data_IF_025671341195
#
_entry.id   IF_025671341195
#
_cell.length_a   1.000
_cell.length_b   1.000
_cell.length_c   1.000
_cell.angle_alpha   90.00
_cell.angle_beta   90.00
_cell.angle_gamma   90.00
#
_symmetry.space_group_name_H-M   'P 1'
#
loop_
_entity.id
_entity.type
_entity.pdbx_description
1 polymer ?
#
# COMPACT_ATOMS: atom_id res chain seq x y z
N UNK A 1 -12.87 31.34 -5.88
CA UNK A 1 -13.37 31.69 -5.67
C UNK A 1 -14.04 33.50 -5.87
N UNK A 2 -13.41 34.47 -4.93
CA UNK A 2 -13.46 35.54 -5.32
C UNK A 2 -12.44 36.46 -6.13
N UNK A 3 -11.81 35.65 -6.57
CA UNK A 3 -10.86 36.16 -7.58
C UNK A 3 -11.07 36.32 -9.30
N UNK A 4 -12.09 35.58 -9.55
CA UNK A 4 -12.85 35.18 -11.16
C UNK A 4 -13.75 35.73 -10.70
N UNK A 5 -14.54 36.64 -9.29
CA UNK A 5 -16.04 36.49 -9.38
C UNK A 5 -16.72 37.92 -10.44
N UNK A 6 -15.39 38.92 -10.27
CA UNK A 6 -15.83 40.04 -11.63
C UNK A 6 -16.00 39.44 -12.79
N UNK A 7 -15.64 38.57 -13.40
CA UNK A 7 -15.84 38.01 -14.11
C UNK A 7 -17.42 37.71 -14.82
N UNK A 8 -18.01 37.50 -13.63
CA UNK A 8 -19.37 36.63 -13.73
C UNK A 8 -20.12 37.50 -12.68
N UNK A 9 -20.57 38.63 -13.62
CA UNK A 9 -21.17 39.76 -12.83
C UNK A 9 -22.81 39.29 -12.96
N UNK A 10 -23.44 38.82 -13.20
CA UNK A 10 -24.57 38.30 -13.54
C UNK A 10 -25.37 36.62 -12.72
N UNK A 11 -24.21 36.06 -12.60
CA UNK A 11 -23.90 35.03 -11.13
C UNK A 11 -24.00 35.99 -10.11
N UNK A 12 -22.93 36.49 -10.04
CA UNK A 12 -22.81 37.75 -9.02
C UNK A 12 -24.15 38.51 -8.57
N UNK A 13 -24.93 39.06 -9.29
CA UNK A 13 -25.99 39.16 -9.17
C UNK A 13 -27.18 38.57 -8.81
N UNK A 14 -27.15 37.09 -9.08
CA UNK A 14 -28.08 36.13 -8.49
C UNK A 14 -28.27 35.61 -7.52
N UNK A 15 -26.55 35.76 -6.66
CA UNK A 15 -26.57 35.24 -5.53
C UNK A 15 -26.59 36.62 -4.63
N UNK A 16 -26.61 37.86 -4.59
CA UNK A 16 -26.97 38.96 -3.69
C UNK A 16 -27.97 39.05 -3.76
N UNK A 17 -29.26 38.88 -4.95
CA UNK A 17 -30.45 38.46 -5.20
C UNK A 17 -30.97 36.89 -4.52
N UNK A 18 -29.88 36.17 -3.84
CA UNK A 18 -30.93 35.00 -3.42
C UNK A 18 -31.44 33.87 -4.05
N UNK A 19 -31.25 34.46 -5.23
CA UNK A 19 -31.74 33.69 -6.44
C UNK A 19 -30.71 32.16 -6.45
N UNK A 20 -29.42 32.22 -6.68
CA UNK A 20 -28.38 31.71 -6.62
C UNK A 20 -27.27 31.17 -5.13
N UNK A 21 -27.10 29.85 -5.10
CA UNK A 21 -26.09 29.49 -4.33
C UNK A 21 -25.09 30.30 -4.44
N UNK A 22 -23.71 30.22 -2.93
CA UNK A 22 -22.58 30.35 -2.90
C UNK A 22 -21.81 29.27 -3.62
N UNK A 23 -22.42 28.04 -3.41
CA UNK A 23 -21.82 26.74 -4.05
C UNK A 23 -22.02 26.68 -5.72
N UNK A 24 -22.64 27.10 -6.12
CA UNK A 24 -23.22 27.32 -7.45
C UNK A 24 -22.45 28.28 -8.51
N UNK A 25 -22.23 29.34 -7.43
CA UNK A 25 -21.69 30.47 -8.12
C UNK A 25 -19.83 30.14 -8.13
N UNK A 26 -19.87 29.43 -7.06
CA UNK A 26 -17.97 28.86 -6.22
C UNK A 26 -18.03 27.55 -7.56
N UNK A 27 -18.74 26.60 -8.01
CA UNK A 27 -18.73 26.16 -9.12
C UNK A 27 -18.40 26.77 -10.93
N UNK A 28 -18.90 28.03 -10.96
CA UNK A 28 -18.94 28.57 -11.99
C UNK A 28 -17.62 29.57 -12.05
N UNK A 29 -17.08 30.14 -11.40
CA UNK A 29 -16.10 30.68 -11.18
C UNK A 29 -15.10 29.92 -10.70
N UNK A 30 -15.18 28.48 -10.82
CA UNK A 30 -13.99 27.83 -10.64
C UNK A 30 -13.45 27.30 -11.78
N UNK A 31 -14.27 27.48 -12.81
CA UNK A 31 -14.30 26.59 -14.21
C UNK A 31 -14.67 26.71 -15.04
N UNK A 32 -15.38 27.50 -14.81
CA UNK A 32 -16.27 28.26 -16.35
C UNK A 32 -15.33 28.92 -17.18
N UNK A 33 -15.57 29.36 -18.63
CA UNK A 33 -14.48 29.76 -19.28
C UNK A 33 -15.10 31.05 -19.75
N UNK A 34 -14.21 31.97 -20.49
CA UNK A 34 -14.68 33.56 -20.15
C UNK A 34 -15.80 33.95 -20.85
N UNK A 35 -17.15 34.76 -20.73
CA UNK A 35 -17.98 35.35 -21.37
C UNK A 35 -18.94 34.51 -21.48
N UNK A 36 -18.84 32.96 -20.47
CA UNK A 36 -19.99 32.19 -20.01
C UNK A 36 -21.14 32.70 -19.14
N UNK A 37 -20.80 33.88 -18.46
CA UNK A 37 -22.21 34.26 -17.35
C UNK A 37 -23.10 34.14 -17.29
N UNK A 38 -23.48 34.56 -18.72
CA UNK A 38 -25.14 34.76 -18.96
C UNK A 38 -25.98 33.27 -19.35
N UNK A 39 -25.22 32.42 -19.93
CA UNK A 39 -25.73 31.05 -19.73
C UNK A 39 -24.98 30.34 -18.37
N UNK A 40 -24.11 30.17 -17.53
CA UNK A 40 -24.04 29.65 -16.63
C UNK A 40 -25.24 30.47 -15.34
N UNK A 41 -25.81 31.76 -15.62
CA UNK A 41 -26.86 32.39 -14.65
C UNK A 41 -27.75 32.21 -15.20
N UNK A 42 -28.44 31.36 -16.38
CA UNK A 42 -29.58 31.01 -16.74
C UNK A 42 -29.75 29.31 -16.00
N UNK A 43 -28.94 28.52 -16.79
CA UNK A 43 -28.68 27.45 -15.94
C UNK A 43 -28.43 26.91 -14.61
N UNK A 44 -27.94 27.85 -13.57
CA UNK A 44 -27.80 27.92 -12.08
C UNK A 44 -29.08 28.05 -11.48
N UNK A 45 -29.92 28.75 -12.27
CA UNK A 45 -31.26 28.82 -11.60
C UNK A 45 -31.99 27.75 -11.48
N UNK A 46 -32.10 26.61 -12.75
CA UNK A 46 -32.79 25.16 -12.18
C UNK A 46 -31.95 23.84 -12.04
N UNK A 47 -30.63 24.52 -12.42
CA UNK A 47 -29.34 22.63 -11.99
C UNK A 47 -28.92 23.16 -10.95
N UNK A 48 -28.65 21.87 -10.47
CA UNK A 48 -27.60 21.50 -9.04
C UNK A 48 -26.35 21.42 -9.31
N UNK A 49 -25.37 21.76 -8.14
CA UNK A 49 -24.05 21.82 -8.39
C UNK A 49 -23.46 20.70 -9.02
N UNK A 50 -23.79 19.96 -8.76
CA UNK A 50 -23.55 17.86 -9.70
C UNK A 50 -23.59 18.49 -10.91
N UNK A 51 -25.03 18.88 -11.70
CA UNK A 51 -25.52 19.03 -12.65
C UNK A 51 -24.54 20.39 -13.61
N UNK A 52 -24.29 21.52 -12.59
CA UNK A 52 -23.49 22.66 -12.99
C UNK A 52 -22.23 22.00 -12.80
N UNK A 53 -21.48 20.98 -12.30
CA UNK A 53 -19.83 20.29 -12.56
C UNK A 53 -20.13 19.66 -14.12
N UNK A 54 -21.26 18.83 -14.16
CA UNK A 54 -21.35 18.30 -15.53
C UNK A 54 -21.54 18.83 -16.84
N UNK A 55 -22.03 20.28 -16.60
CA UNK A 55 -22.35 21.31 -17.18
C UNK A 55 -20.99 21.60 -18.31
N UNK A 56 -19.81 22.03 -17.36
CA UNK A 56 -18.52 22.80 -17.21
C UNK A 56 -17.47 21.82 -17.60
N UNK A 57 -17.51 20.44 -18.09
CA UNK A 57 -17.11 19.86 -18.17
C UNK A 57 -17.42 19.13 -19.82
N UNK A 58 -18.69 19.43 -20.06
CA UNK A 58 -18.92 19.62 -21.70
C UNK A 58 -18.71 20.96 -22.83
N UNK A 59 -18.21 22.48 -21.47
CA UNK A 59 -17.52 23.14 -22.28
C UNK A 59 -16.42 22.45 -22.99
N UNK A 60 -16.09 23.13 -24.28
CA UNK A 60 -14.99 23.31 -25.48
C UNK A 60 -14.22 23.78 -24.60
N UNK A 61 -12.79 23.22 -24.09
CA UNK A 61 -11.76 24.19 -23.47
C UNK A 61 -11.04 24.37 -25.25
N UNK A 62 -10.33 25.74 -24.84
CA UNK A 62 -9.45 26.24 -26.05
C UNK A 62 -8.34 24.83 -26.28
N UNK A 63 -8.39 24.83 -27.40
CA UNK A 63 -7.26 23.70 -27.67
C UNK A 63 -5.85 24.41 -26.98
N UNK A 64 -5.10 23.57 -26.28
CA UNK A 64 -3.90 24.19 -25.95
C UNK A 64 -2.68 24.18 -26.72
N UNK A 65 -2.50 25.69 -26.90
CA UNK A 65 -0.91 25.57 -27.63
C UNK A 65 -0.42 25.24 -28.10
N UNK A 66 0.44 23.75 -28.81
CA UNK A 66 1.15 23.24 -29.38
C UNK A 66 2.76 23.50 -28.16
N UNK A 67 2.09 22.58 -27.19
CA UNK A 67 3.24 22.64 -26.36
C UNK A 67 4.22 21.35 -26.80
N UNK A 68 5.56 22.61 -27.25
CA UNK A 68 6.48 21.88 -26.83
C UNK A 68 7.20 21.67 -26.01
N UNK A 69 6.42 20.62 -25.10
CA UNK A 69 7.38 20.02 -24.19
C UNK A 69 7.96 19.04 -24.32
N UNK A 70 9.13 18.90 -24.32
CA UNK A 70 9.87 17.36 -24.69
C UNK A 70 8.89 16.10 -24.22
N UNK A 71 9.07 15.10 -25.25
CA UNK A 71 7.85 14.31 -25.01
C UNK A 71 8.11 13.41 -23.94
N UNK A 72 6.92 13.16 -23.12
CA UNK A 72 6.70 12.37 -21.62
C UNK A 72 7.76 10.98 -21.50
N UNK A 73 8.98 11.79 -20.95
CA UNK A 73 10.07 10.49 -20.99
C UNK A 73 9.67 9.65 -19.62
N UNK A 74 9.75 8.21 -20.05
CA UNK A 74 9.81 7.20 -19.28
C UNK A 74 11.01 7.34 -17.88
N UNK A 75 10.31 7.22 -17.12
CA UNK A 75 11.14 8.03 -15.23
C UNK A 75 10.84 7.08 -13.96
N UNK A 76 11.96 6.53 -13.34
CA UNK A 76 11.45 6.51 -12.19
C UNK A 76 12.12 7.16 -11.11
N UNK A 77 11.70 7.21 -10.00
CA UNK A 77 12.16 8.49 -9.06
C UNK A 77 12.08 8.12 -7.53
N UNK A 78 12.92 8.54 -6.87
CA UNK A 78 13.00 7.70 -5.57
C UNK A 78 12.81 9.14 -4.42
N UNK A 79 11.76 8.83 -3.56
CA UNK A 79 11.81 10.02 -1.97
C UNK A 79 12.21 9.05 -0.87
N UNK A 80 12.30 8.89 0.08
CA UNK A 80 12.48 8.77 1.36
C UNK A 80 12.27 9.68 2.48
N UNK A 81 11.68 8.85 3.59
CA UNK A 81 11.20 9.74 4.61
C UNK A 81 11.57 8.42 5.96
N UNK A 82 11.41 9.02 7.22
CA UNK A 82 12.54 8.06 8.48
C UNK A 82 11.29 6.42 8.43
N UNK A 83 10.30 6.18 7.92
CA UNK A 83 9.41 4.95 8.13
C UNK A 83 9.48 4.00 6.91
N UNK A 84 9.75 5.19 5.48
CA UNK A 84 9.53 4.79 3.87
C UNK A 84 10.14 4.89 2.98
N UNK A 85 10.47 4.25 2.01
CA UNK A 85 10.98 4.46 0.57
C UNK A 85 9.89 4.76 -0.67
N UNK A 86 9.87 5.76 -0.78
CA UNK A 86 8.62 5.93 -1.66
C UNK A 86 9.34 5.86 -3.31
N UNK A 87 8.94 4.88 -3.94
CA UNK A 87 9.03 5.04 -5.69
C UNK A 87 8.04 5.28 -6.73
N UNK A 88 8.33 6.21 -7.76
CA UNK A 88 7.49 7.01 -8.10
C UNK A 88 7.98 6.31 -9.91
N UNK A 89 7.11 5.68 -10.68
CA UNK A 89 7.39 5.32 -12.03
C UNK A 89 6.60 5.42 -13.07
N UNK A 90 6.83 6.29 -14.28
CA UNK A 90 6.16 6.70 -15.32
C UNK A 90 6.34 5.91 -16.97
N UNK A 91 5.86 5.27 -16.86
CA UNK A 91 5.76 4.34 -18.59
C UNK A 91 5.01 4.97 -19.59
N UNK A 92 5.38 4.81 -20.62
CA UNK A 92 4.14 4.86 -21.82
C UNK A 92 3.01 3.40 -21.49
N UNK A 93 2.03 3.58 -21.99
CA UNK A 93 0.83 2.91 -22.00
C UNK A 93 1.00 1.51 -22.79
N UNK A 94 1.85 1.25 -23.28
CA UNK A 94 1.69 -0.36 -23.86
C UNK A 94 2.70 -1.05 -22.49
N UNK A 95 4.04 -0.03 -22.43
CA UNK A 95 4.78 -0.84 -20.86
C UNK A 95 3.99 -0.69 -19.84
N UNK A 96 3.22 0.14 -19.64
CA UNK A 96 2.35 0.19 -18.49
C UNK A 96 1.57 -0.96 -18.47
N UNK A 97 0.91 -1.11 -19.48
CA UNK A 97 -0.15 -2.48 -19.54
C UNK A 97 0.71 -3.89 -19.45
N UNK A 98 2.01 -3.79 -19.83
CA UNK A 98 2.97 -5.24 -19.56
C UNK A 98 3.35 -5.24 -18.05
N UNK A 99 3.24 -4.10 -17.39
CA UNK A 99 3.58 -3.79 -15.87
C UNK A 99 2.45 -4.40 -15.37
N UNK A 100 1.22 -3.88 -15.43
CA UNK A 100 -0.17 -3.70 -14.73
C UNK A 100 -0.91 -5.87 -14.83
N UNK A 101 -0.41 -6.04 -16.17
CA UNK A 101 -1.05 -7.56 -16.44
C UNK A 101 0.22 -8.44 -15.42
N UNK A 102 1.38 -8.33 -15.73
CA UNK A 102 2.30 -8.93 -14.54
C UNK A 102 2.19 -8.12 -13.26
N UNK A 103 1.70 -7.68 -12.63
CA UNK A 103 1.51 -7.23 -11.21
C UNK A 103 -0.31 -7.73 -10.85
N UNK A 104 -1.02 -7.70 -11.48
CA UNK A 104 -2.13 -8.26 -11.46
C UNK A 104 -2.15 -10.00 -11.34
N UNK A 105 -1.46 -10.67 -12.24
CA UNK A 105 -0.94 -12.13 -12.65
C UNK A 105 -0.30 -12.66 -11.03
N UNK A 106 0.52 -11.61 -10.81
CA UNK A 106 0.99 -12.36 -9.48
C UNK A 106 -0.15 -11.79 -7.37
N UNK A 107 -0.45 -11.15 -8.22
CA UNK A 107 -1.48 -10.71 -7.14
C UNK A 107 -2.50 -11.74 -7.40
N UNK A 108 -3.42 -12.50 -8.45
CA UNK A 108 -4.06 -13.45 -8.33
C UNK A 108 -3.77 -14.47 -7.78
N UNK A 109 -2.24 -15.14 -8.45
CA UNK A 109 -1.66 -16.51 -7.58
C UNK A 109 -1.45 -15.92 -5.74
N UNK A 110 -0.98 -14.98 -5.85
CA UNK A 110 -0.97 -14.49 -3.77
C UNK A 110 -2.53 -14.69 -3.02
N UNK A 111 -3.25 -14.34 -4.16
CA UNK A 111 -4.63 -14.53 -3.55
C UNK A 111 -5.16 -16.23 -3.48
N UNK A 112 -4.21 -17.05 -4.12
CA UNK A 112 -5.10 -17.83 -4.25
C UNK A 112 -4.51 -18.74 -3.78
N UNK A 113 -3.01 -18.62 -3.57
CA UNK A 113 -2.16 -19.29 -2.56
C UNK A 113 -2.91 -19.21 -1.15
N UNK A 114 -3.21 -17.52 -0.73
CA UNK A 114 -3.70 -17.14 0.32
C UNK A 114 -4.92 -17.91 0.80
N UNK A 115 -5.95 -18.29 -0.05
CA UNK A 115 -6.84 -18.97 0.21
C UNK A 115 -7.11 -20.58 0.17
N UNK A 116 -5.87 -20.69 -0.59
CA UNK A 116 -5.46 -22.74 -0.16
C UNK A 116 -5.30 -23.02 1.17
N UNK A 117 -4.21 -21.73 1.71
CA UNK A 117 -3.87 -21.50 3.47
C UNK A 117 -4.64 -21.31 4.33
N UNK A 118 -5.82 -20.93 4.05
CA UNK A 118 -6.79 -19.98 5.08
C UNK A 118 -8.21 -20.31 4.59
N UNK A 119 -8.63 -21.24 4.14
CA UNK A 119 -9.85 -21.57 3.62
C UNK A 119 -10.77 -22.96 4.49
N UNK A 120 -9.53 -23.80 4.50
CA UNK A 120 -9.67 -25.08 5.30
C UNK A 120 -9.97 -25.07 7.08
N UNK A 121 -9.97 -23.54 7.51
CA UNK A 121 -9.30 -23.20 8.98
C UNK A 121 -11.00 -22.99 9.31
N UNK A 122 -11.86 -24.25 10.17
CA UNK A 122 -13.21 -23.76 10.85
C UNK A 122 -13.15 -22.54 11.92
N UNK A 123 -13.21 -21.37 11.15
CA UNK A 123 -13.40 -20.18 12.48
C UNK A 123 -12.57 -18.92 11.30
N UNK A 124 -13.22 -17.94 11.77
CA UNK A 124 -12.52 -16.95 11.15
C UNK A 124 -11.86 -16.00 12.46
N UNK A 125 -10.58 -16.82 12.27
CA UNK A 125 -9.63 -16.16 13.48
C UNK A 125 -9.04 -14.74 13.32
N UNK A 126 -9.49 -13.48 14.23
CA UNK A 126 -8.59 -12.14 13.94
C UNK A 126 -7.44 -12.01 13.97
N UNK A 127 -6.41 -13.47 14.35
CA UNK A 127 -5.11 -14.07 13.49
C UNK A 127 -4.96 -14.15 12.33
N UNK A 128 -5.43 -13.99 11.55
CA UNK A 128 -5.58 -14.40 9.74
C UNK A 128 -4.80 -12.95 9.46
N UNK A 129 -3.52 -13.27 8.63
CA UNK A 129 -2.96 -12.14 8.16
C UNK A 129 -4.11 -11.39 7.22
N UNK A 130 -3.97 -9.96 6.76
CA UNK A 130 -4.84 -9.75 5.41
C UNK A 130 -4.55 -9.87 4.31
N UNK A 131 -5.31 -10.17 3.32
CA UNK A 131 -5.58 -10.49 2.24
C UNK A 131 -4.35 -9.56 1.69
N UNK A 132 -3.40 -10.59 0.42
CA UNK A 132 -2.59 -9.48 -0.05
C UNK A 132 -2.80 -8.85 -1.10
N UNK A 133 -1.95 -7.44 -1.28
CA UNK A 133 -2.34 -6.32 -2.33
C UNK A 133 -1.10 -6.47 -3.35
N UNK A 134 -1.43 -5.14 -3.61
CA UNK A 134 -0.47 -4.67 -4.91
C UNK A 134 1.17 -4.73 -4.24
N UNK A 135 1.48 -4.55 -3.15
CA UNK A 135 2.10 -4.16 -2.25
C UNK A 135 3.66 -5.69 -2.69
N UNK A 136 2.78 -7.05 -2.02
CA UNK A 136 2.83 -7.80 -2.07
C UNK A 136 3.26 -8.30 -3.49
N UNK A 137 2.35 -8.19 -4.13
CA UNK A 137 2.38 -9.17 -5.78
C UNK A 137 3.71 -7.98 -6.79
N UNK A 138 3.47 -7.03 -6.58
CA UNK A 138 5.10 -5.87 -6.31
C UNK A 138 6.18 -6.86 -6.19
N UNK A 139 6.46 -6.60 -4.81
CA UNK A 139 7.63 -7.76 -4.24
C UNK A 139 8.09 -9.24 -5.01
N UNK A 140 6.58 -9.37 -4.95
CA UNK A 140 6.92 -11.42 -5.98
C UNK A 140 6.93 -10.98 -7.45
N UNK A 141 6.86 -10.06 -7.81
CA UNK A 141 7.30 -9.54 -9.18
C UNK A 141 8.93 -9.54 -9.33
N UNK A 142 9.17 -9.15 -8.31
CA UNK A 142 10.89 -8.66 -8.01
C UNK A 142 11.36 -9.82 -7.73
N UNK A 143 10.97 -10.40 -6.56
CA UNK A 143 12.04 -11.95 -6.34
C UNK A 143 11.67 -12.46 -7.13
N UNK A 144 11.01 -12.78 -8.41
CA UNK A 144 10.88 -13.65 -9.32
C UNK A 144 11.53 -13.43 -10.26
N UNK A 145 12.10 -12.37 -10.61
CA UNK A 145 13.05 -11.13 -11.56
C UNK A 145 14.37 -11.73 -11.25
N UNK A 146 14.84 -11.73 -9.94
CA UNK A 146 15.50 -11.92 -8.87
C UNK A 146 16.29 -13.73 -9.30
N UNK A 147 15.34 -14.23 -8.62
CA UNK A 147 15.27 -15.84 -9.01
C UNK A 147 15.66 -16.46 -10.28
N UNK A 148 14.81 -15.61 -11.58
CA UNK A 148 15.53 -15.75 -13.10
C UNK A 148 16.89 -15.74 -13.18
N UNK A 149 17.13 -14.97 -12.56
CA UNK A 149 18.42 -14.05 -13.07
C UNK A 149 19.72 -15.36 -12.05
N UNK A 150 19.56 -14.99 -10.66
CA UNK A 150 20.39 -16.52 -10.02
C UNK A 150 20.44 -17.72 -11.06
N UNK A 151 19.12 -18.13 -11.40
CA UNK A 151 19.09 -19.08 -12.66
C UNK A 151 20.00 -19.30 -13.68
N UNK A 152 20.16 -18.25 -14.29
CA UNK A 152 20.85 -18.22 -15.77
C UNK A 152 22.60 -17.50 -15.07
N UNK A 153 23.18 -16.73 -14.42
CA UNK A 153 24.18 -16.56 -13.85
C UNK A 153 24.62 -17.03 -12.39
N UNK A 154 24.87 -18.14 -12.20
CA UNK A 154 25.15 -18.52 -10.61
C UNK A 154 26.35 -18.06 -9.95
N UNK A 155 27.55 -17.25 -10.88
CA UNK A 155 28.52 -16.81 -10.32
C UNK A 155 28.49 -15.45 -10.88
N UNK A 156 27.28 -14.67 -11.43
CA UNK A 156 27.23 -13.21 -11.57
C UNK A 156 27.40 -12.56 -10.40
N UNK A 157 28.00 -11.06 -10.48
CA UNK A 157 28.20 -10.45 -9.20
C UNK A 157 26.38 -10.40 -8.74
N UNK A 158 26.42 -10.91 -7.21
CA UNK A 158 24.65 -11.25 -7.07
C UNK A 158 25.06 -9.17 -5.99
N UNK A 159 23.92 -8.44 -6.87
CA UNK A 159 23.54 -7.03 -5.72
C UNK A 159 22.61 -7.98 -4.86
N UNK A 160 23.65 -8.83 -3.35
CA UNK A 160 22.95 -8.85 -2.23
C UNK A 160 22.93 -7.30 -1.70
N UNK A 161 21.74 -7.21 -0.89
CA UNK A 161 21.06 -6.06 0.03
C UNK A 161 22.42 -6.20 1.15
N UNK A 162 23.14 -5.33 1.21
CA UNK A 162 24.51 -5.49 1.99
C UNK A 162 23.48 -4.75 3.65
N UNK A 163 23.90 -5.06 4.68
CA UNK A 163 23.37 -4.40 5.95
C UNK A 163 24.91 -4.26 6.60
N UNK A 164 24.86 -2.84 7.11
CA UNK A 164 26.23 -2.63 7.76
C UNK A 164 25.12 -2.62 9.16
N UNK A 165 26.13 -3.17 9.92
CA UNK A 165 26.00 -3.39 11.36
C UNK A 165 26.95 -3.32 12.43
N UNK A 166 26.46 -2.26 13.29
CA UNK A 166 27.36 -1.99 14.52
C UNK A 166 27.01 -3.18 15.51
N UNK A 167 28.15 -3.19 16.18
CA UNK A 167 28.06 -4.17 16.95
C UNK A 167 27.74 -3.44 18.27
N UNK A 168 28.75 -2.35 18.74
CA UNK A 168 28.22 -1.76 19.72
C UNK A 168 27.26 -0.74 20.27
N UNK A 169 26.38 -0.12 19.24
CA UNK A 169 25.63 0.65 19.17
C UNK A 169 24.62 0.00 18.57
N UNK A 170 24.19 -1.22 18.33
CA UNK A 170 22.96 -2.01 18.08
C UNK A 170 22.43 -1.40 17.15
N UNK A 171 23.14 -0.54 16.24
CA UNK A 171 22.78 0.25 14.81
C UNK A 171 22.78 -0.31 14.00
N UNK A 172 22.01 -0.01 12.36
CA UNK A 172 21.93 -0.55 11.38
C UNK A 172 21.82 -0.01 10.38
N UNK A 173 22.44 -0.04 9.17
CA UNK A 173 21.67 0.96 7.93
C UNK A 173 21.79 -0.10 6.40
N UNK A 174 20.96 0.19 5.67
CA UNK A 174 21.21 -0.44 4.52
C UNK A 174 22.36 0.15 3.61
N UNK A 175 23.15 -0.66 2.96
CA UNK A 175 23.93 0.06 1.94
C UNK A 175 23.68 1.17 0.73
N UNK A 176 24.29 2.41 1.23
CA UNK A 176 23.53 3.63 0.71
C UNK A 176 22.10 3.71 0.57
N UNK A 177 22.06 3.21 1.99
CA UNK A 177 20.10 3.80 2.30
C UNK A 177 20.40 4.03 3.64
N UNK A 178 18.89 4.16 4.41
CA UNK A 178 18.75 4.99 5.23
C UNK A 178 18.92 3.89 6.63
N UNK A 179 19.24 4.88 7.53
CA UNK A 179 19.45 3.96 8.88
C UNK A 179 18.03 3.05 9.33
N UNK A 180 18.03 1.74 9.96
CA UNK A 180 17.05 0.93 10.23
C UNK A 180 17.01 1.29 11.64
N UNK A 181 15.29 1.53 12.24
CA UNK A 181 14.91 1.37 13.41
C UNK A 181 14.82 -0.29 13.55
N UNK A 182 15.19 -0.63 15.20
CA UNK A 182 15.09 -1.29 15.51
C UNK A 182 14.42 -2.71 15.60
N UNK A 183 13.13 -2.27 15.09
CA UNK A 183 12.27 -3.29 14.94
C UNK A 183 13.09 -4.02 13.69
N UNK A 184 12.94 -3.62 12.34
CA UNK A 184 13.63 -3.38 10.80
C UNK A 184 14.91 -4.45 11.41
N UNK A 185 16.08 -3.78 12.01
CA UNK A 185 17.39 -4.34 11.68
C UNK A 185 17.00 -6.08 12.76
N UNK A 186 16.18 -6.16 13.95
CA UNK A 186 16.23 -7.60 14.38
C UNK A 186 15.29 -8.19 14.24
N UNK A 187 14.23 -8.05 12.70
CA UNK A 187 13.56 -8.59 11.84
C UNK A 187 14.03 -9.02 11.07
N UNK A 188 14.95 -8.50 10.12
CA UNK A 188 16.41 -8.80 9.17
C UNK A 188 17.51 -9.65 9.86
N UNK A 189 17.95 -9.23 10.92
CA UNK A 189 18.44 -10.70 12.04
C UNK A 189 18.05 -11.55 12.48
N UNK A 190 17.12 -12.38 12.02
CA UNK A 190 16.53 -13.23 12.12
C UNK A 190 16.90 -14.40 11.12
N UNK A 191 16.49 -14.42 9.88
CA UNK A 191 16.48 -15.24 9.00
C UNK A 191 16.49 -14.61 8.22
N UNK A 192 17.22 -13.28 7.51
CA UNK A 192 16.82 -13.03 6.33
C UNK A 192 18.63 -13.18 5.79
N UNK A 193 18.75 -13.42 4.48
CA UNK A 193 19.66 -13.54 3.86
C UNK A 193 20.03 -12.43 3.08
N UNK A 194 21.06 -11.17 3.67
CA UNK A 194 22.09 -10.75 3.38
C UNK A 194 23.37 -10.83 3.63
N UNK A 195 24.30 -9.61 3.23
CA UNK A 195 25.58 -9.31 3.85
C UNK A 195 25.55 -8.95 4.28
N UNK A 196 25.89 -8.75 5.77
CA UNK A 196 26.04 -8.12 7.06
C UNK A 196 27.80 -7.53 6.81
N UNK A 197 27.89 -6.17 7.03
CA UNK A 197 29.29 -5.53 7.21
C UNK A 197 29.21 -5.43 9.05
N UNK A 198 29.97 -6.19 9.79
CA UNK A 198 30.17 -5.69 10.94
C UNK A 198 31.05 -4.46 11.06
N UNK A 199 30.83 -3.68 11.77
CA UNK A 199 31.03 -2.40 12.24
C UNK A 199 31.48 -2.31 13.40
N UNK A 200 32.75 -1.35 14.01
CA UNK A 200 33.10 -0.86 15.22
C UNK A 200 33.33 0.76 15.25
N UNK A 201 33.18 1.96 15.90
CA UNK A 201 33.49 3.14 15.90
C UNK A 201 33.61 3.54 14.22
N UNK A 202 32.77 3.02 13.39
CA UNK A 202 32.54 3.81 12.13
C UNK A 202 33.34 2.94 10.82
N UNK A 203 34.44 1.55 11.46
CA UNK A 203 35.12 1.12 10.60
C UNK A 203 34.42 -0.58 10.19
N UNK A 204 34.74 -1.23 9.15
CA UNK A 204 34.74 -2.35 9.07
C UNK A 204 35.80 -2.99 9.37
N UNK A 205 35.15 -4.14 10.54
CA UNK A 205 35.91 -4.90 11.35
C UNK A 205 35.27 -6.64 11.00
N UNK A 206 34.93 -6.70 9.55
CA UNK A 206 34.87 -7.80 8.94
C UNK A 206 33.14 -7.60 8.50
N UNK A 207 33.39 -8.81 7.12
CA UNK A 207 31.86 -9.01 6.16
C UNK A 207 31.67 -10.74 6.47
N UNK A 208 30.40 -11.37 6.17
CA UNK A 208 29.99 -12.31 5.84
C UNK A 208 28.29 -12.09 5.76
N UNK A 209 28.00 -13.38 5.59
CA UNK A 209 26.57 -13.47 5.96
C UNK A 209 26.27 -13.18 7.72
N UNK A 210 24.88 -12.71 7.33
CA UNK A 210 24.69 -12.47 9.69
C UNK A 210 24.77 -14.39 9.78
N UNK A 211 25.75 -14.10 10.92
CA UNK A 211 26.14 -15.37 11.19
C UNK A 211 25.17 -15.72 12.08
N UNK A 212 24.25 -16.85 11.80
CA UNK A 212 23.48 -17.89 12.16
C UNK A 212 22.51 -18.32 11.24
N UNK A 213 23.20 -18.90 10.19
CA UNK A 213 21.81 -19.21 9.07
C UNK A 213 21.15 -20.50 9.37
N UNK A 214 20.00 -20.65 10.16
CA UNK A 214 19.61 -21.76 10.26
C UNK A 214 19.18 -22.90 9.45
N UNK A 215 20.59 -23.96 9.55
CA UNK A 215 20.90 -24.88 8.83
C UNK A 215 19.81 -25.99 7.85
N UNK A 216 19.87 -26.44 6.84
CA UNK A 216 18.70 -27.46 6.64
C UNK A 216 18.27 -28.40 7.38
N UNK A 217 19.30 -28.38 8.14
CA UNK A 217 18.86 -30.21 9.21
C UNK A 217 17.78 -29.32 9.74
N UNK A 218 18.04 -28.26 10.74
CA UNK A 218 17.36 -27.85 11.30
C UNK A 218 15.80 -27.05 10.88
N UNK A 219 15.99 -26.58 9.39
CA UNK A 219 14.87 -26.18 9.16
C UNK A 219 13.94 -26.84 8.82
N UNK A 220 14.31 -28.58 8.47
CA UNK A 220 13.55 -29.59 8.12
C UNK A 220 12.97 -30.07 9.41
N UNK A 221 13.58 -30.05 10.37
CA UNK A 221 12.88 -30.35 12.01
C UNK A 221 11.96 -29.16 12.31
N UNK A 222 12.39 -27.97 12.00
CA UNK A 222 10.86 -26.81 12.05
C UNK A 222 10.02 -27.43 11.55
N UNK A 223 10.19 -27.26 9.85
CA UNK A 223 8.77 -27.73 9.44
C UNK A 223 7.99 -29.00 9.56
N UNK A 224 9.23 -29.91 9.86
CA UNK A 224 7.87 -30.97 10.52
C UNK A 224 7.14 -30.61 11.82
N UNK A 225 7.58 -29.60 12.75
CA UNK A 225 6.91 -29.47 14.02
C UNK A 225 5.63 -28.54 13.96
N UNK A 226 6.12 -27.49 13.26
CA UNK A 226 5.55 -26.31 12.89
C UNK A 226 5.09 -25.99 11.65
N UNK A 227 3.96 -27.24 10.86
CA UNK A 227 3.09 -27.29 10.14
C UNK A 227 2.82 -26.21 9.57
N UNK A 228 2.25 -25.30 10.65
CA UNK A 228 1.43 -23.82 10.17
C UNK A 228 2.30 -22.54 10.65
N UNK A 229 2.03 -21.49 10.72
CA UNK A 229 2.51 -20.46 11.59
C UNK A 229 2.20 -20.71 13.12
N UNK A 230 2.83 -20.63 13.96
CA UNK A 230 2.56 -20.80 15.19
C UNK A 230 1.76 -20.22 16.15
N UNK A 231 0.99 -18.68 15.10
CA UNK A 231 0.40 -18.26 15.82
C UNK A 231 -0.92 -18.42 15.71
N UNK A 232 -1.68 -18.61 16.73
CA UNK A 232 -2.72 -19.21 17.21
C UNK A 232 -4.07 -18.47 16.42
N UNK A 233 -4.25 -19.55 15.45
CA UNK A 233 -5.74 -19.59 14.36
C UNK A 233 -5.33 -18.43 13.32
N UNK A 234 -3.59 -18.94 13.00
CA UNK A 234 -3.32 -18.79 11.63
C UNK A 234 -3.20 -19.78 10.99
N UNK A 235 -3.34 -19.74 9.52
CA UNK A 235 -3.56 -20.77 8.65
C UNK A 235 -2.19 -20.70 7.77
N UNK A 236 -1.21 -20.33 7.85
CA UNK A 236 -0.62 -20.04 6.58
C UNK A 236 0.31 -20.92 6.98
N UNK A 237 0.78 -22.04 5.80
CA UNK A 237 1.69 -23.12 5.81
C UNK A 237 2.88 -23.21 4.96
N UNK A 238 3.21 -21.85 4.39
CA UNK A 238 3.98 -21.44 3.58
C UNK A 238 4.70 -20.69 3.73
N UNK A 239 6.28 -20.17 3.08
CA UNK A 239 7.04 -18.96 3.04
C UNK A 239 7.15 -18.50 4.47
N UNK A 240 7.27 -19.48 5.43
CA UNK A 240 7.17 -19.40 6.96
C UNK A 240 8.75 -18.84 7.21
N UNK A 241 9.09 -17.82 8.07
CA UNK A 241 10.23 -17.53 8.81
C UNK A 241 10.22 -18.29 9.99
N UNK A 242 11.41 -18.83 10.07
CA UNK A 242 12.17 -19.13 11.43
C UNK A 242 12.59 -17.95 12.64
N UNK A 243 12.16 -17.66 13.56
CA UNK A 243 12.62 -17.07 14.37
C UNK A 243 12.54 -17.44 15.57
N UNK A 244 13.94 -16.85 16.33
CA UNK A 244 14.47 -17.26 18.02
C UNK A 244 13.50 -16.45 18.66
N UNK A 245 13.25 -17.42 19.53
CA UNK A 245 11.78 -16.70 20.70
C UNK A 245 12.76 -15.93 21.83
N UNK A 246 13.85 -16.79 22.02
CA UNK A 246 15.02 -15.65 22.49
C UNK A 246 16.14 -15.21 21.60
N UNK A 247 16.10 -14.04 21.15
CA UNK A 247 16.59 -13.53 19.80
C UNK A 247 18.17 -14.37 20.02
N UNK A 248 18.47 -14.30 18.95
CA UNK A 248 20.13 -14.23 18.89
C UNK A 248 21.38 -13.28 19.41
N UNK A 249 20.87 -12.16 19.04
CA UNK A 249 21.95 -11.30 19.99
C UNK A 249 21.43 -11.09 21.17
N UNK A 250 20.30 -11.51 21.66
CA UNK A 250 20.42 -11.69 23.40
C UNK A 250 20.95 -12.56 24.26
N UNK A 251 21.62 -13.89 23.41
CA UNK A 251 22.69 -14.88 23.79
C UNK A 251 21.28 -16.20 23.30
N UNK A 252 20.26 -15.96 22.30
CA UNK A 252 19.70 -17.26 21.96
C UNK A 252 20.36 -17.97 21.38
N UNK A 253 20.40 -19.49 22.11
CA UNK A 253 20.80 -20.53 20.66
C UNK A 253 20.46 -20.73 19.37
N UNK A 254 20.64 -21.26 18.37
CA UNK A 254 20.54 -21.80 16.85
C UNK A 254 19.87 -23.12 17.26
N UNK A 255 18.90 -23.64 17.75
CA UNK A 255 18.49 -24.97 17.89
C UNK A 255 16.77 -25.33 18.20
N UNK A 256 16.48 -26.26 17.84
CA UNK A 256 15.17 -26.07 17.74
C UNK A 256 13.83 -26.06 18.81
N UNK A 257 14.56 -26.19 20.02
CA UNK A 257 14.23 -25.50 21.51
C UNK A 257 13.87 -24.09 21.52
N UNK A 258 14.78 -22.89 20.88
CA UNK A 258 14.96 -21.82 20.72
C UNK A 258 13.99 -21.36 19.35
N UNK A 259 13.51 -22.28 18.70
CA UNK A 259 13.38 -21.60 17.13
C UNK A 259 11.89 -21.96 16.89
N UNK A 260 10.81 -20.79 16.56
CA UNK A 260 9.72 -21.43 15.28
C UNK A 260 9.46 -20.92 14.15
N UNK A 261 8.54 -21.43 13.82
CA UNK A 261 7.70 -20.92 12.17
C UNK A 261 6.83 -20.15 12.54
N UNK A 262 6.79 -18.90 12.00
CA UNK A 262 6.63 -17.56 11.93
C UNK A 262 5.52 -17.18 10.57
N UNK A 263 4.65 -16.83 9.72
CA UNK A 263 4.91 -16.21 8.53
C UNK A 263 5.04 -14.40 8.68
N UNK A 264 5.14 -14.49 7.60
CA UNK A 264 6.13 -12.62 7.49
C UNK A 264 5.37 -11.98 7.83
N UNK A 265 4.21 -12.29 8.02
CA UNK A 265 3.29 -11.07 8.84
C UNK A 265 3.37 -10.98 10.22
N UNK A 266 2.83 -12.40 10.74
CA UNK A 266 2.98 -12.68 12.43
C UNK A 266 4.73 -11.99 12.71
N UNK A 267 5.71 -12.67 11.89
CA UNK A 267 6.95 -11.83 12.12
C UNK A 267 6.90 -10.79 12.63
N UNK A 268 6.82 -10.21 11.58
CA UNK A 268 7.20 -8.33 11.25
C UNK A 268 6.13 -7.94 12.63
N UNK A 269 4.99 -8.37 12.86
CA UNK A 269 4.11 -8.12 13.94
C UNK A 269 5.00 -8.16 14.83
N UNK A 270 5.33 -9.39 15.38
CA UNK A 270 6.49 -9.54 16.60
C UNK A 270 7.76 -8.69 17.05
N UNK A 271 8.24 -8.31 15.99
CA UNK A 271 9.27 -6.99 15.95
C UNK A 271 8.84 -5.52 16.37
N UNK A 272 7.73 -5.60 15.78
CA UNK A 272 6.79 -3.93 15.65
C UNK A 272 5.88 -4.09 17.25
N UNK A 273 6.68 -5.07 18.18
CA UNK A 273 5.79 -4.94 19.70
C UNK A 273 4.41 -5.44 19.67
N UNK A 274 3.72 -5.32 18.01
CA UNK A 274 1.94 -5.97 18.30
C UNK A 274 1.98 -6.99 19.02
N UNK A 275 2.03 -7.70 18.68
CA UNK A 275 2.42 -9.98 19.28
C UNK A 275 3.71 -10.04 19.98
N UNK A 276 3.68 -10.70 21.18
CA UNK A 276 4.89 -11.15 22.00
C UNK A 276 4.80 -12.56 21.55
N UNK A 277 5.63 -13.18 21.61
CA UNK A 277 6.49 -14.97 21.41
C UNK A 277 7.00 -15.25 22.73
N UNK A 278 6.46 -15.73 23.31
CA UNK A 278 7.66 -16.11 24.67
C UNK A 278 6.97 -17.80 25.42
N UNK A 279 7.69 -18.12 26.26
CA UNK A 279 7.41 -19.61 26.29
C UNK A 279 8.26 -20.91 26.07
N UNK A 280 8.89 -21.92 26.34
CA UNK A 280 9.23 -23.27 25.39
C UNK A 280 8.67 -23.53 24.31
N UNK A 281 9.62 -24.08 22.73
CA UNK A 281 9.32 -24.25 21.64
C UNK A 281 7.86 -25.02 21.32
N UNK A 282 7.75 -25.99 22.04
CA UNK A 282 6.77 -27.20 22.20
C UNK A 282 5.41 -26.51 23.00
N UNK A 283 5.62 -25.22 24.11
CA UNK A 283 4.52 -25.01 24.76
C UNK A 283 4.54 -23.10 25.08
N UNK A 284 4.24 -22.59 23.84
CA UNK A 284 4.39 -21.35 23.33
C UNK A 284 3.34 -20.37 23.41
N UNK A 285 3.59 -19.62 24.39
CA UNK A 285 2.48 -18.46 24.51
C UNK A 285 3.00 -17.43 23.94
N UNK A 286 1.07 -17.03 23.06
CA UNK A 286 1.45 -15.83 21.90
C UNK A 286 0.43 -14.59 22.53
N UNK A 287 1.02 -13.71 22.81
CA UNK A 287 -0.23 -12.62 22.97
C UNK A 287 -0.13 -11.32 22.58
N UNK A 288 -1.07 -10.25 22.62
CA UNK A 288 -0.91 -9.12 21.80
C UNK A 288 -0.14 -8.13 22.90
N UNK A 289 -0.07 -6.92 22.69
CA UNK A 289 0.53 -5.79 22.62
C UNK A 289 0.39 -5.23 23.98
N UNK A 290 -0.73 -5.86 24.69
CA UNK A 290 -1.47 -5.78 26.19
C UNK A 290 -1.00 -6.87 27.20
N UNK A 291 -0.22 -7.83 26.40
CA UNK A 291 0.12 -9.18 27.08
C UNK A 291 -1.42 -9.89 27.34
N UNK A 292 -2.35 -10.17 26.43
CA UNK A 292 -3.20 -10.80 26.82
C UNK A 292 -3.19 -11.94 25.63
N UNK A 293 -3.17 -13.35 25.90
CA UNK A 293 -3.07 -14.42 25.62
C UNK A 293 -3.68 -14.57 24.26
N UNK A 294 -3.24 -14.38 23.28
CA UNK A 294 -4.01 -14.97 21.92
C UNK A 294 -4.89 -16.44 21.46
N UNK A 295 -5.86 -16.40 21.07
CA UNK A 295 -6.35 -17.96 20.74
C UNK A 295 -6.96 -17.79 19.44
N UNK A 296 -7.05 -19.12 19.06
CA UNK A 296 -7.62 -19.39 17.63
C UNK A 296 -8.83 -19.05 17.30
N UNK A 297 -9.82 -18.87 18.44
CA UNK A 297 -11.39 -18.20 18.14
C UNK A 297 -11.39 -16.74 18.06
N UNK A 298 -12.30 -17.05 17.03
CA UNK A 298 -12.64 -15.61 16.62
C UNK A 298 -13.45 -14.65 17.78
N UNK A 299 -12.57 -13.39 18.12
CA UNK A 299 -13.43 -12.75 19.24
C UNK A 299 -14.71 -11.90 18.54
N UNK A 300 -15.22 -11.96 17.44
CA UNK A 300 -16.54 -11.95 16.44
C UNK A 300 -17.40 -12.58 17.95
N UNK A 301 -18.02 -12.30 18.60
CA UNK A 301 -19.22 -12.66 18.94
C UNK A 301 -20.44 -12.72 18.17
N UNK A 302 -21.25 -13.59 17.51
CA UNK A 302 -22.42 -13.17 17.07
C UNK A 302 -23.06 -12.02 17.87
N UNK A 303 -23.63 -10.88 17.40
CA UNK A 303 -24.52 -9.96 17.60
C UNK A 303 -25.73 -10.91 18.54
N UNK A 304 -25.82 -10.81 20.01
CA UNK A 304 -26.74 -11.55 20.33
C UNK A 304 -27.87 -10.28 20.31
N UNK A 305 -27.73 -9.38 19.42
CA UNK A 305 -28.96 -9.06 19.35
C UNK A 305 -29.81 -8.48 17.95
N UNK A 306 -31.31 -9.14 17.47
CA UNK A 306 -31.74 -8.77 16.59
C UNK A 306 -31.44 -8.42 15.74
N UNK A 307 -31.64 -7.85 14.40
CA UNK A 307 -30.82 -7.21 13.09
C UNK A 307 -31.66 -5.79 13.70
N UNK A 308 -31.78 -4.43 13.34
CA UNK A 308 -32.11 -3.27 13.86
C UNK A 308 -33.27 -3.44 13.15
N UNK A 309 -34.66 -3.02 13.72
CA UNK A 309 -35.88 -3.06 12.74
C UNK A 309 -35.75 -1.68 11.89
N UNK A 310 -34.93 -1.32 10.96
CA UNK A 310 -35.03 -0.55 9.93
C UNK A 310 -35.18 -0.81 8.80
N UNK A 311 -35.92 -0.29 8.02
CA UNK A 311 -36.68 -0.26 6.66
C UNK A 311 -35.13 -0.19 5.66
N UNK A 312 -35.07 -1.09 4.88
CA UNK A 312 -34.13 -0.48 3.56
C UNK A 312 -34.14 0.46 3.24
N UNK A 313 -32.54 1.15 3.04
CA UNK A 313 -32.37 2.77 2.42
C UNK A 313 -32.86 2.25 1.09
N UNK A 314 -33.90 3.09 0.99
CA UNK A 314 -34.17 3.22 -0.78
C UNK A 314 -33.45 3.47 -1.57
N UNK A 315 -32.52 4.45 -1.48
CA UNK A 315 -31.24 5.10 -2.28
C UNK A 315 -32.07 6.31 -2.96
N UNK A 316 -31.26 7.33 -3.38
CA UNK A 316 -31.92 8.60 -4.51
C UNK A 316 -32.95 8.11 -5.78
N UNK A 317 -33.77 9.14 -6.15
CA UNK A 317 -34.58 8.78 -7.07
C UNK A 317 -33.95 9.01 -8.27
N UNK A 318 -32.93 9.08 -8.67
CA UNK A 318 -31.71 8.89 -9.64
C UNK A 318 -32.43 9.47 -11.14
N UNK A 319 -33.24 10.85 -11.05
CA UNK A 319 -33.55 11.22 -12.07
C UNK A 319 -32.71 11.73 -13.06
N UNK A 320 -32.74 11.05 -14.44
CA UNK A 320 -31.15 11.69 -14.86
C UNK A 320 -31.60 13.28 -16.07
N UNK A 321 -30.53 13.76 -15.72
CA UNK A 321 -30.61 14.62 -16.49
C UNK A 321 -30.88 14.50 -18.29
N UNK A 322 -31.16 14.42 -19.03
CA UNK A 322 -31.06 13.79 -20.50
C UNK A 322 -29.79 15.51 -21.35
N UNK A 323 -28.78 14.99 -21.05
CA UNK A 323 -27.49 15.74 -21.23
C UNK A 323 -27.54 15.68 -23.22
N UNK A 324 -28.14 14.69 -23.76
CA UNK A 324 -28.76 14.63 -25.37
C UNK A 324 -28.79 16.09 -25.91
N UNK A 325 -30.25 16.58 -24.58
CA UNK A 325 -30.65 17.84 -25.13
C UNK A 325 -30.35 19.13 -24.61
N UNK A 326 -28.75 19.18 -24.32
CA UNK A 326 -28.00 20.32 -23.46
C UNK A 326 -27.53 20.60 -24.55
N UNK A 327 -27.98 21.94 -24.86
CA UNK A 327 -26.44 23.18 -25.90
C UNK A 327 -25.35 23.49 -24.64
N UNK A 328 -23.93 23.13 -24.83
CA UNK A 328 -22.70 23.72 -24.02
C UNK A 328 -22.57 24.89 -24.48
N UNK A 329 -21.85 25.95 -23.77
CA UNK A 329 -21.68 27.19 -23.67
C UNK A 329 -20.25 27.31 -24.59
N UNK A 330 -20.35 27.43 -26.10
CA UNK A 330 -19.53 27.91 -27.10
C UNK A 330 -18.90 29.51 -27.19
N UNK A 331 -17.59 29.45 -26.56
CA UNK A 331 -16.68 30.79 -26.62
C UNK A 331 -17.35 31.34 -28.08
N UNK A 332 -17.48 32.66 -27.98
CA UNK A 332 -17.40 33.17 -29.33
C UNK A 332 -15.71 33.72 -29.40
N UNK A 333 -15.38 33.41 -31.19
CA UNK A 333 -14.10 33.49 -31.59
C UNK A 333 -14.19 35.34 -31.53
N UNK A 334 -13.09 35.51 -30.93
CA UNK A 334 -12.74 37.44 -31.27
C UNK A 334 -12.87 37.83 -31.73
N UNK A 335 -13.36 39.12 -32.15
CA UNK A 335 -13.60 40.16 -33.01
C UNK A 335 -12.53 40.41 -34.32
N UNK A 336 -12.89 39.57 -35.61
CA UNK A 336 -11.49 39.89 -36.48
C UNK A 336 -11.41 41.49 -37.00
N UNK A 337 -10.14 41.85 -35.72
CA UNK A 337 -9.75 43.59 -36.28
C UNK A 337 -9.79 43.77 -37.60
N UNK A 338 -10.09 44.26 -38.12
CA UNK A 338 -9.97 45.33 -39.53
C UNK A 338 -8.99 46.03 -39.33
#
# INVERSE_FOLDING_TARGET
MARRLPEFPRCARGMREGRLSLDQVGVIAGRAGEGSDAHYAQLAGVATVNQLRTALKLEPRPEPEPDFRPDPRPSITRSADEQFSCWRIKLPHVEAAKFDAALQSHLDALIAEYKRDHDNSDGVSDQRPPLPGNVEAFLRLVEAGWDAEVARRPHGQHTTVVMHLDVQERAAGLHLGPLLSESERRYLLCDATFEAWFERDGQVIGCGRTTRQINRRLRRALEHRDRTCVVPGCGATRGLHAHHIRHWQDGGATELANLVLVCPYHHRAHHRGLITITGPADNLTVADSAGRPLSAGSLARASTKPPPAVAPWPGPTGERADWWWYEPFQPQPPPISN
#
